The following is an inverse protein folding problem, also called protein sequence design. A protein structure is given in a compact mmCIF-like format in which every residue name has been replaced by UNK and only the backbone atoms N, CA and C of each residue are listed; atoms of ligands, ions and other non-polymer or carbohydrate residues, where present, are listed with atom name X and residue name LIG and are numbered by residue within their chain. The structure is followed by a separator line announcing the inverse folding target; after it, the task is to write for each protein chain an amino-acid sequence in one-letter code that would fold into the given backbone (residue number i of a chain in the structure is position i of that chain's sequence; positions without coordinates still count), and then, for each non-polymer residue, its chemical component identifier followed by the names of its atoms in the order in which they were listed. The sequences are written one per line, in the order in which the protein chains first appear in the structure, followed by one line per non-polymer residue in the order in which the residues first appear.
data_IF_400927944725
#
_entry.id   IF_400927944725
#
_cell.length_a   1.000
_cell.length_b   1.000
_cell.length_c   1.000
_cell.angle_alpha   90.00
_cell.angle_beta   90.00
_cell.angle_gamma   90.00
#
_symmetry.space_group_name_H-M   'P 1'
#
loop_
_entity.id
_entity.type
_entity.pdbx_description
1 polymer ?
#
# COMPACT_ATOMS: atom_id res chain seq x y z
N UNK A 1 17.37 -51.22 32.23
CA UNK A 1 18.15 -49.79 32.56
C UNK A 1 18.72 -49.12 30.83
N UNK A 2 19.34 -49.79 29.91
CA UNK A 2 19.73 -48.99 28.99
C UNK A 2 18.60 -48.76 27.93
N UNK A 3 17.49 -48.85 27.70
CA UNK A 3 15.97 -48.61 27.06
C UNK A 3 15.92 -47.39 27.57
N UNK A 4 15.78 -46.96 28.25
CA UNK A 4 15.39 -46.04 28.87
C UNK A 4 16.07 -44.62 28.91
N UNK A 5 17.36 -44.92 28.99
CA UNK A 5 18.38 -43.46 28.43
C UNK A 5 18.78 -43.40 26.77
N UNK A 6 18.08 -44.21 26.20
CA UNK A 6 18.20 -43.90 25.11
C UNK A 6 17.12 -43.34 24.40
N UNK A 7 15.84 -43.66 24.63
CA UNK A 7 14.60 -42.67 24.91
C UNK A 7 14.57 -41.14 25.44
N UNK A 8 15.74 -41.30 26.49
CA UNK A 8 16.17 -39.60 26.91
C UNK A 8 16.61 -39.01 26.47
N UNK A 9 17.82 -39.86 25.57
CA UNK A 9 18.89 -39.29 24.64
C UNK A 9 18.58 -38.51 23.32
N UNK A 10 17.52 -39.61 22.90
CA UNK A 10 16.65 -38.94 21.62
C UNK A 10 15.62 -37.98 21.64
N UNK A 11 14.76 -37.59 22.76
CA UNK A 11 14.05 -36.64 23.09
C UNK A 11 14.48 -35.39 23.30
N UNK A 12 15.67 -35.80 23.92
CA UNK A 12 16.80 -34.06 24.37
C UNK A 12 17.12 -33.50 22.99
N UNK A 13 18.02 -35.15 22.03
CA UNK A 13 18.14 -33.99 20.68
C UNK A 13 17.12 -34.02 19.96
N UNK A 14 16.27 -34.15 19.95
CA UNK A 14 14.95 -33.68 19.10
C UNK A 14 14.27 -32.08 19.52
N UNK A 15 14.40 -32.24 20.94
CA UNK A 15 14.08 -31.00 21.77
C UNK A 15 15.48 -29.78 21.67
N UNK A 16 16.60 -30.40 21.48
CA UNK A 16 17.40 -29.35 21.24
C UNK A 16 17.34 -29.04 19.89
N UNK A 17 17.00 -29.96 18.77
CA UNK A 17 17.07 -29.35 17.32
C UNK A 17 16.00 -28.68 16.68
N UNK A 18 14.56 -28.52 17.56
CA UNK A 18 13.67 -27.56 18.01
C UNK A 18 13.99 -26.41 18.28
N UNK A 19 14.35 -26.15 19.35
CA UNK A 19 14.76 -25.10 20.02
C UNK A 19 16.06 -24.59 19.20
N UNK A 20 16.74 -24.97 18.22
CA UNK A 20 17.92 -24.56 17.45
C UNK A 20 16.76 -23.96 15.97
N UNK A 21 16.15 -24.89 15.66
CA UNK A 21 15.28 -24.10 14.60
C UNK A 21 14.52 -23.15 14.88
N UNK A 22 13.53 -23.12 15.82
CA UNK A 22 12.62 -22.08 16.54
C UNK A 22 14.30 -20.56 16.29
N UNK A 23 14.73 -20.98 16.89
CA UNK A 23 15.98 -19.90 16.81
C UNK A 23 16.41 -18.95 16.02
N UNK A 24 16.65 -20.38 14.96
CA UNK A 24 16.92 -19.85 13.20
C UNK A 24 15.92 -19.12 12.31
N UNK A 25 14.63 -19.87 13.01
CA UNK A 25 13.27 -18.94 12.32
C UNK A 25 13.54 -17.80 12.97
N UNK A 26 13.55 -17.32 14.20
CA UNK A 26 13.47 -15.67 14.96
C UNK A 26 14.51 -14.70 14.16
N UNK A 27 15.37 -15.57 14.46
CA UNK A 27 17.09 -14.43 13.38
C UNK A 27 16.86 -14.11 12.50
N UNK A 28 15.93 -15.01 11.63
CA UNK A 28 15.91 -14.99 9.91
C UNK A 28 14.42 -13.78 9.62
N UNK A 29 13.66 -13.96 10.92
CA UNK A 29 12.11 -13.15 10.61
C UNK A 29 12.74 -11.04 11.05
N UNK A 30 13.47 -11.85 12.46
CA UNK A 30 14.32 -10.54 12.26
C UNK A 30 15.27 -9.37 11.54
N UNK A 31 15.95 -10.09 10.78
CA UNK A 31 16.81 -10.06 9.33
C UNK A 31 15.85 -9.24 8.70
N UNK A 32 14.57 -10.15 8.32
CA UNK A 32 13.68 -9.81 7.05
C UNK A 32 12.97 -8.42 7.54
N UNK A 33 12.69 -7.99 8.93
CA UNK A 33 12.10 -6.94 9.57
C UNK A 33 12.97 -6.10 9.09
N UNK A 34 13.98 -5.73 9.56
CA UNK A 34 15.37 -4.80 8.95
C UNK A 34 15.66 -4.44 7.71
N UNK A 35 15.74 -5.42 7.02
CA UNK A 35 15.89 -5.23 5.74
C UNK A 35 14.64 -4.01 4.99
N UNK A 36 13.53 -4.92 5.39
CA UNK A 36 12.41 -4.17 4.99
C UNK A 36 12.33 -2.24 5.45
N UNK A 37 12.94 -2.47 6.59
CA UNK A 37 12.56 -0.87 7.58
C UNK A 37 13.99 -0.44 6.30
N UNK A 38 14.87 -0.95 5.66
CA UNK A 38 16.18 -0.07 5.07
C UNK A 38 15.51 -0.02 3.79
N UNK A 39 15.00 -0.73 2.79
CA UNK A 39 14.31 -0.33 1.90
C UNK A 39 13.58 0.72 1.66
N UNK A 40 12.69 0.59 2.70
CA UNK A 40 11.34 1.53 2.78
C UNK A 40 12.04 3.21 3.36
N UNK A 41 13.26 3.24 3.66
CA UNK A 41 13.71 4.67 3.32
C UNK A 41 14.07 5.06 2.12
N UNK A 42 14.56 4.42 1.25
CA UNK A 42 15.43 4.69 -0.12
C UNK A 42 14.41 4.16 -1.45
N UNK A 43 13.56 3.44 -1.13
CA UNK A 43 12.30 3.31 -2.14
C UNK A 43 11.32 4.70 -1.34
N UNK A 44 11.71 6.03 -2.17
CA UNK A 44 10.25 6.69 -1.91
C UNK A 44 8.84 5.84 -2.31
N UNK A 45 7.61 5.92 -1.73
CA UNK A 45 6.22 6.04 -2.10
C UNK A 45 6.18 5.36 -3.32
N UNK A 46 4.76 4.52 -3.10
CA UNK A 46 3.87 3.46 -3.50
C UNK A 46 4.25 1.90 -3.43
N UNK A 47 3.92 1.26 -2.62
CA UNK A 47 2.97 0.37 -2.95
C UNK A 47 2.59 -0.72 -2.14
N UNK A 48 1.02 -0.84 -1.58
CA UNK A 48 0.40 -2.35 -0.98
C UNK A 48 0.78 -3.11 0.02
N UNK A 49 0.02 -2.44 0.51
CA UNK A 49 -0.28 -2.90 1.96
C UNK A 49 -1.32 -4.00 1.48
N UNK A 50 -0.72 -5.25 0.73
CA UNK A 50 -2.21 -6.66 0.86
C UNK A 50 -2.31 -6.96 2.07
N UNK A 51 -3.30 -6.29 2.83
CA UNK A 51 -3.56 -6.65 4.30
C UNK A 51 -5.56 -6.61 4.11
N UNK A 52 -6.07 -7.83 4.11
CA UNK A 52 -7.54 -8.08 3.92
C UNK A 52 -8.31 -6.96 3.67
N UNK A 53 -8.81 -6.72 2.09
CA UNK A 53 -9.94 -5.35 1.92
C UNK A 53 -10.81 -5.53 2.67
N UNK A 54 -11.14 -4.57 3.53
CA UNK A 54 -12.34 -3.88 3.52
C UNK A 54 -12.93 -3.13 2.80
N UNK A 55 -13.69 -3.53 1.64
CA UNK A 55 -14.53 -3.11 0.57
C UNK A 55 -14.99 -1.95 0.72
N UNK A 56 -15.35 -1.43 2.28
CA UNK A 56 -15.85 -0.28 2.18
C UNK A 56 -15.22 1.02 2.51
N UNK A 57 -13.64 0.78 2.71
CA UNK A 57 -12.51 1.47 2.77
C UNK A 57 -12.13 2.40 1.27
N UNK A 58 -12.56 1.32 0.11
CA UNK A 58 -12.12 2.21 -0.88
C UNK A 58 -12.79 3.04 -1.85
N UNK A 59 -13.21 3.91 -2.35
CA UNK A 59 -13.55 4.57 -3.34
C UNK A 59 -13.28 4.32 -4.71
N UNK A 60 -13.96 3.82 -5.56
CA UNK A 60 -13.51 4.28 -7.31
C UNK A 60 -14.26 4.95 -7.45
N UNK A 61 -13.46 5.61 -8.38
CA UNK A 61 -13.78 6.79 -9.71
C UNK A 61 -12.77 7.15 -10.94
N UNK A 62 -13.80 7.75 -11.57
CA UNK A 62 -12.84 7.96 -12.87
C UNK A 62 -12.30 9.44 -12.97
N UNK A 63 -11.30 9.76 -13.30
CA UNK A 63 -11.04 11.20 -13.73
C UNK A 63 -10.79 11.26 -15.42
N UNK A 64 -11.54 12.27 -16.09
CA UNK A 64 -11.39 12.90 -17.44
C UNK A 64 -10.21 13.66 -17.22
N UNK A 65 -10.01 13.76 -18.41
CA UNK A 65 -8.35 14.35 -18.91
C UNK A 65 -9.20 15.72 -19.94
N UNK A 66 -8.67 16.54 -20.78
CA UNK A 66 -9.16 16.83 -21.99
C UNK A 66 -8.83 16.54 -23.18
N UNK A 67 -7.96 15.66 -22.91
CA UNK A 67 -8.16 14.86 -24.18
C UNK A 67 -9.40 13.49 -24.25
N UNK A 68 -10.14 13.73 -23.14
CA UNK A 68 -11.57 12.92 -23.50
C UNK A 68 -11.30 11.60 -22.73
N UNK A 69 -9.99 10.82 -22.25
CA UNK A 69 -9.95 9.66 -22.10
C UNK A 69 -9.91 9.65 -20.54
N UNK A 70 -11.06 8.64 -19.79
CA UNK A 70 -11.40 8.56 -18.70
C UNK A 70 -10.13 7.17 -18.32
N UNK A 71 -9.69 7.66 -16.86
CA UNK A 71 -9.30 7.04 -15.92
C UNK A 71 -9.62 6.43 -14.99
N UNK A 72 -9.67 5.14 -14.78
CA UNK A 72 -10.54 4.54 -13.40
C UNK A 72 -9.47 4.53 -12.56
N UNK A 73 -9.64 5.08 -11.60
CA UNK A 73 -9.53 4.72 -10.45
C UNK A 73 -9.15 4.54 -8.83
N UNK A 74 -8.78 3.73 -8.48
CA UNK A 74 -9.07 3.39 -6.83
C UNK A 74 -8.60 3.58 -5.88
N UNK A 75 -9.16 4.17 -5.02
CA UNK A 75 -8.65 4.89 -4.10
C UNK A 75 -8.82 4.64 -2.10
N UNK A 76 -8.24 4.51 -1.26
CA UNK A 76 -8.45 4.43 -0.23
C UNK A 76 -9.21 6.10 0.10
N UNK A 77 -9.91 6.14 1.07
CA UNK A 77 -10.73 7.16 1.46
C UNK A 77 -9.63 8.06 2.66
N UNK A 78 -9.16 7.13 2.90
CA UNK A 78 -7.57 8.37 3.48
C UNK A 78 -6.69 8.27 2.56
N UNK A 79 -6.74 8.07 1.72
CA UNK A 79 -5.64 8.77 0.45
C UNK A 79 -6.30 10.40 0.00
N UNK A 80 -5.11 11.02 0.32
CA UNK A 80 -5.35 12.48 -0.03
C UNK A 80 -5.02 12.89 -1.77
N UNK A 81 -6.02 13.74 -1.82
CA UNK A 81 -6.13 14.48 -3.04
C UNK A 81 -4.65 14.37 -3.95
N UNK A 82 -4.04 15.45 -3.60
CA UNK A 82 -2.34 15.42 -4.13
C UNK A 82 -1.60 14.00 -4.57
N UNK A 83 -2.50 12.71 -3.50
CA UNK A 83 -1.50 11.51 -4.08
C UNK A 83 -2.45 11.37 -5.34
N UNK A 84 -3.63 11.15 -5.21
CA UNK A 84 -4.33 10.59 -6.36
C UNK A 84 -4.33 11.60 -7.61
N UNK A 85 -3.67 13.03 -7.41
CA UNK A 85 -3.44 13.84 -8.42
C UNK A 85 -1.86 12.88 -9.31
N UNK A 86 -0.66 13.04 -7.92
CA UNK A 86 0.60 12.33 -8.63
C UNK A 86 0.14 11.19 -9.02
N UNK A 87 -0.31 10.24 -8.95
CA UNK A 87 -1.01 9.08 -9.20
C UNK A 87 -1.60 9.31 -11.15
N UNK A 88 -2.41 10.21 -10.88
CA UNK A 88 -3.10 10.51 -12.28
C UNK A 88 -2.05 10.96 -12.90
N UNK A 89 -0.95 11.89 -12.63
CA UNK A 89 0.08 12.39 -13.72
C UNK A 89 1.02 11.45 -13.75
N UNK A 90 1.60 10.15 -12.87
CA UNK A 90 2.35 9.15 -13.48
C UNK A 90 1.24 8.27 -14.34
N UNK A 91 -0.03 7.94 -14.34
CA UNK A 91 -0.42 7.43 -15.27
C UNK A 91 -0.78 8.03 -16.69
N UNK A 92 -0.62 9.54 -16.76
CA UNK A 92 -0.52 10.37 -18.05
C UNK A 92 1.16 10.52 -18.68
N UNK A 93 1.78 9.86 -17.66
CA UNK A 93 3.19 10.39 -18.46
C UNK A 93 3.47 12.20 -18.03
N UNK A 94 2.61 12.68 -17.40
CA UNK A 94 2.92 14.26 -17.29
C UNK A 94 4.20 14.23 -16.67
N UNK A 95 5.08 15.53 -16.90
CA UNK A 95 5.78 15.92 -16.19
C UNK A 95 5.59 16.30 -14.61
N UNK A 96 6.64 15.94 -13.70
CA UNK A 96 5.87 16.37 -12.08
C UNK A 96 5.96 17.66 -11.83
N UNK A 97 6.22 18.24 -12.65
CA UNK A 97 6.75 20.20 -12.35
C UNK A 97 5.09 20.52 -12.79
N UNK A 98 4.38 19.87 -14.17
CA UNK A 98 3.13 20.09 -14.59
C UNK A 98 2.13 19.95 -12.98
N UNK A 99 1.20 21.45 -13.11
CA UNK A 99 0.20 21.45 -12.18
C UNK A 99 -1.25 21.34 -12.80
N UNK A 100 -1.65 20.19 -11.94
CA UNK A 100 -2.51 19.29 -12.25
C UNK A 100 -3.95 19.52 -11.09
N UNK A 101 -5.39 20.37 -11.29
CA UNK A 101 -6.11 20.34 -10.48
C UNK A 101 -7.29 19.85 -10.86
N UNK A 102 -7.79 19.06 -9.48
CA UNK A 102 -8.97 18.04 -9.68
C UNK A 102 -10.50 18.77 -9.59
N UNK A 103 -11.48 18.76 -10.31
CA UNK A 103 -12.61 19.31 -10.16
C UNK A 103 -13.95 18.29 -10.06
N UNK A 104 -14.98 18.26 -9.63
CA UNK A 104 -16.25 17.63 -9.01
C UNK A 104 -17.03 18.75 -9.23
N UNK A 105 -18.03 18.53 -10.26
CA UNK A 105 -19.17 19.17 -10.21
C UNK A 105 -18.78 20.98 -10.47
N UNK A 106 -17.98 21.11 -11.26
CA UNK A 106 -17.57 22.16 -11.66
C UNK A 106 -16.87 23.02 -10.22
N UNK A 107 -16.38 22.28 -9.32
CA UNK A 107 -15.44 22.83 -7.87
C UNK A 107 -14.75 22.10 -7.91
N UNK A 108 -13.53 23.27 -7.92
CA UNK A 108 -11.97 22.78 -7.48
C UNK A 108 -11.80 22.04 -5.92
N UNK A 109 -11.46 20.61 -6.42
CA UNK A 109 -11.15 19.74 -5.15
C UNK A 109 -9.73 20.00 -4.00
N UNK A 110 -9.37 20.76 -2.87
CA UNK A 110 -8.71 21.08 -2.07
C UNK A 110 -7.39 19.94 -2.00
N UNK A 111 -6.44 19.72 -2.64
CA UNK A 111 -5.07 18.73 -2.60
C UNK A 111 -4.77 18.52 -1.34
N UNK A 112 -5.17 19.09 -0.21
CA UNK A 112 -5.02 18.98 1.30
C UNK A 112 -5.80 17.90 2.51
N UNK A 113 -7.36 17.52 1.05
CA UNK A 113 -7.81 16.82 2.01
C UNK A 113 -7.81 15.17 1.90
N UNK A 114 -8.48 15.05 2.60
CA UNK A 114 -8.59 13.63 1.99
C UNK A 114 -10.05 12.89 1.11
N UNK A 115 -9.65 12.04 0.70
CA UNK A 115 -11.04 11.51 -0.49
C UNK A 115 -12.31 11.19 0.17
N UNK A 116 -12.47 10.59 1.78
CA UNK A 116 -13.13 10.32 2.32
C UNK A 116 -13.51 11.32 3.59
N UNK A 117 -13.07 13.11 3.37
CA UNK A 117 -13.83 14.13 3.40
C UNK A 117 -14.43 15.12 2.47
N UNK A 118 -14.15 14.38 1.51
CA UNK A 118 -14.83 14.81 -0.01
C UNK A 118 -16.30 14.65 -0.26
N UNK A 119 -16.66 15.21 -1.17
CA UNK A 119 -18.10 14.45 -1.40
C UNK A 119 -17.81 13.14 -2.63
N UNK A 120 -16.88 12.66 -2.86
CA UNK A 120 -16.23 11.77 -4.08
C UNK A 120 -16.98 10.78 -3.85
N UNK A 121 -17.98 9.83 -4.10
CA UNK A 121 -18.19 8.45 -4.17
C UNK A 121 -17.68 7.52 -5.05
N UNK A 122 -18.44 6.13 -4.92
CA UNK A 122 -18.40 5.59 -6.08
C UNK A 122 -18.65 5.46 -7.18
N UNK A 123 -18.19 5.55 -8.37
CA UNK A 123 -18.78 5.35 -9.60
C UNK A 123 -18.66 7.39 -10.32
N UNK A 124 -18.25 8.10 -9.16
CA UNK A 124 -17.98 9.48 -9.59
C UNK A 124 -17.30 9.84 -10.96
N UNK A 125 -17.31 10.86 -11.30
CA UNK A 125 -16.45 11.32 -12.13
C UNK A 125 -15.69 12.78 -11.57
N UNK A 126 -14.46 13.21 -11.94
CA UNK A 126 -13.87 14.09 -11.99
C UNK A 126 -13.18 14.48 -12.76
N UNK A 127 -13.21 15.97 -13.18
CA UNK A 127 -12.33 16.46 -14.25
C UNK A 127 -11.03 17.02 -13.93
N UNK A 128 -10.08 16.68 -14.74
CA UNK A 128 -8.21 17.05 -14.79
C UNK A 128 -8.07 17.92 -15.69
N UNK A 129 -8.00 19.69 -14.76
CA UNK A 129 -7.65 20.71 -15.56
C UNK A 129 -6.13 20.71 -15.39
N UNK A 130 -5.38 20.55 -16.59
CA UNK A 130 -4.15 21.18 -16.46
C UNK A 130 -3.81 22.67 -16.78
N UNK A 131 -2.45 23.01 -15.59
CA UNK A 131 -2.36 24.48 -16.14
C UNK A 131 -1.35 24.68 -16.91
#
# INVERSE_FOLDING_TARGET
MKELEAAQLEKQAEETRLAHEAKMRAEAAEAAAAERARRRAERGDDDDDEEEEDQSEYVMFKIRGKDTADQKIRAKKTTTVASIINHYKRLRELDPETVVKLEFDDEAIDPSKMLGETEIEDDDMLTARIG
#
